data_IF_793709662266
#
_entry.id   IF_793709662266
#
_cell.length_a   1.000
_cell.length_b   1.000
_cell.length_c   1.000
_cell.angle_alpha   90.00
_cell.angle_beta   90.00
_cell.angle_gamma   90.00
#
_symmetry.space_group_name_H-M   'P 1'
#
loop_
_entity.id
_entity.type
_entity.pdbx_description
1 polymer ?
#
# COMPACT_ATOMS: atom_id res chain seq x y z
N UNK A 1 21.60 -14.88 13.10
CA UNK A 1 22.27 -15.26 11.89
C UNK A 1 21.86 -15.09 10.12
N UNK A 2 20.93 -15.57 10.56
CA UNK A 2 20.07 -16.19 9.63
C UNK A 2 18.48 -14.85 8.81
N UNK A 3 18.19 -14.08 9.47
CA UNK A 3 17.04 -13.33 9.11
C UNK A 3 17.82 -11.94 8.83
N UNK A 4 18.87 -11.75 9.34
CA UNK A 4 19.59 -10.64 8.95
C UNK A 4 20.21 -10.67 7.54
N UNK A 5 20.55 -11.38 7.30
CA UNK A 5 20.88 -12.11 5.83
C UNK A 5 19.43 -11.77 5.23
N UNK A 6 18.29 -12.22 5.26
CA UNK A 6 17.15 -12.15 4.34
C UNK A 6 16.58 -10.85 4.29
N UNK A 7 16.58 -9.88 5.21
CA UNK A 7 16.01 -8.42 4.87
C UNK A 7 17.37 -7.91 4.95
N UNK A 8 18.46 -7.96 4.87
CA UNK A 8 19.74 -7.30 4.19
C UNK A 8 19.41 -7.51 2.90
N UNK A 9 18.62 -8.59 2.48
CA UNK A 9 19.17 -9.20 0.59
C UNK A 9 17.72 -8.26 0.13
N UNK A 10 17.38 -7.54 0.60
CA UNK A 10 15.83 -6.52 0.60
C UNK A 10 16.42 -5.52 0.15
N UNK A 11 17.44 -4.68 1.18
CA UNK A 11 18.11 -3.85 0.81
C UNK A 11 19.33 -4.07 0.04
N UNK A 12 19.59 -4.90 -0.05
CA UNK A 12 21.41 -5.17 -0.71
C UNK A 12 21.43 -5.27 -1.92
N UNK A 13 20.05 -5.77 -2.94
CA UNK A 13 20.06 -6.29 -4.55
C UNK A 13 19.10 -5.58 -5.14
N UNK A 14 18.47 -4.32 -4.55
CA UNK A 14 17.74 -3.62 -5.89
C UNK A 14 18.38 -2.86 -6.60
N UNK A 15 19.67 -2.40 -6.38
CA UNK A 15 20.21 -1.22 -6.27
C UNK A 15 21.44 -1.54 -7.62
N UNK A 16 21.53 -2.66 -7.99
CA UNK A 16 22.82 -2.75 -8.96
C UNK A 16 22.34 -4.12 -10.04
N UNK A 17 20.97 -4.27 -10.92
CA UNK A 17 21.00 -5.09 -11.84
C UNK A 17 19.80 -4.57 -12.69
N UNK A 18 20.84 -4.07 -13.71
CA UNK A 18 19.98 -3.15 -14.78
C UNK A 18 19.52 -4.62 -15.74
N UNK A 19 18.39 -4.54 -15.51
CA UNK A 19 17.22 -5.21 -16.95
C UNK A 19 15.83 -5.30 -16.66
N UNK A 20 14.87 -4.66 -15.70
CA UNK A 20 13.53 -5.02 -15.75
C UNK A 20 12.97 -4.18 -14.74
N UNK A 21 13.24 -3.65 -13.27
CA UNK A 21 12.44 -3.70 -12.52
C UNK A 21 12.58 -1.83 -11.91
N UNK A 22 13.19 -1.27 -13.21
CA UNK A 22 13.44 -0.28 -12.36
C UNK A 22 12.64 1.06 -12.76
N UNK A 23 11.86 0.70 -13.55
CA UNK A 23 11.07 2.62 -14.01
C UNK A 23 9.56 3.13 -12.78
N UNK A 24 9.05 1.99 -12.43
CA UNK A 24 7.92 2.35 -11.39
C UNK A 24 8.11 2.81 -10.14
N UNK A 25 9.16 1.69 -9.36
CA UNK A 25 8.61 1.60 -8.08
C UNK A 25 9.99 2.56 -7.47
N UNK A 26 11.30 2.14 -7.96
CA UNK A 26 12.35 3.00 -7.77
C UNK A 26 12.43 4.16 -6.73
N UNK A 27 12.07 5.31 -7.54
CA UNK A 27 11.96 6.79 -7.27
C UNK A 27 10.87 6.86 -5.54
N UNK A 28 9.82 6.23 -5.75
CA UNK A 28 8.97 5.69 -4.54
C UNK A 28 9.76 5.05 -3.64
N UNK A 29 10.45 4.21 -3.93
CA UNK A 29 10.68 3.38 -2.47
C UNK A 29 12.26 3.72 -1.99
N UNK A 30 13.17 4.50 -2.99
CA UNK A 30 13.94 5.16 -2.58
C UNK A 30 13.35 6.62 -1.60
N UNK A 31 12.95 7.16 -1.78
CA UNK A 31 12.17 8.25 -0.89
C UNK A 31 11.97 7.76 0.01
N UNK A 32 10.97 6.69 0.39
CA UNK A 32 10.46 6.14 1.55
C UNK A 32 11.78 5.19 2.77
N UNK A 33 13.01 4.81 2.02
CA UNK A 33 13.85 4.41 2.68
C UNK A 33 14.63 5.61 3.10
N UNK A 34 14.20 6.77 2.16
CA UNK A 34 15.33 7.93 2.36
C UNK A 34 14.43 8.47 3.74
N UNK A 35 13.12 8.82 3.48
CA UNK A 35 12.01 9.57 4.64
C UNK A 35 12.29 8.84 6.25
N UNK A 36 12.71 6.93 6.28
CA UNK A 36 13.07 6.91 7.53
C UNK A 36 14.09 6.44 7.63
N UNK A 37 15.37 7.11 7.30
CA UNK A 37 16.66 7.69 8.01
C UNK A 37 17.90 5.95 7.62
N UNK A 38 17.23 4.93 7.05
CA UNK A 38 17.21 3.70 6.65
C UNK A 38 18.49 3.87 5.24
N UNK A 39 18.63 5.00 5.05
CA UNK A 39 19.30 5.05 3.55
C UNK A 39 19.69 6.39 3.05
N UNK A 40 20.64 6.63 2.18
CA UNK A 40 20.91 7.97 1.09
C UNK A 40 19.56 8.54 0.68
N UNK A 41 19.63 9.61 0.60
CA UNK A 41 18.88 10.66 -0.24
C UNK A 41 18.77 9.73 -1.56
N UNK A 42 17.70 9.26 -2.43
CA UNK A 42 17.83 8.88 -3.66
C UNK A 42 18.47 9.83 -5.01
N UNK A 43 19.26 9.10 -5.93
CA UNK A 43 20.23 10.08 -6.67
C UNK A 43 19.52 9.63 -7.99
N UNK A 44 19.28 10.86 -8.55
CA UNK A 44 18.41 11.23 -10.27
C UNK A 44 19.18 10.23 -10.76
N UNK A 45 18.75 9.54 -11.83
CA UNK A 45 19.28 8.97 -13.21
C UNK A 45 20.22 10.07 -13.57
N UNK A 46 19.37 10.85 -14.14
CA UNK A 46 19.95 12.21 -14.71
C UNK A 46 21.17 12.65 -14.08
N UNK A 47 21.33 12.66 -12.66
CA UNK A 47 22.46 13.37 -11.95
C UNK A 47 23.11 12.02 -11.33
N UNK A 48 23.27 10.74 -11.96
CA UNK A 48 23.96 9.90 -11.19
C UNK A 48 25.49 9.77 -11.20
N UNK A 49 26.63 9.93 -10.28
CA UNK A 49 28.09 10.00 -10.67
C UNK A 49 28.84 8.88 -9.84
N UNK A 50 30.14 8.66 -9.75
CA UNK A 50 31.07 8.02 -8.85
C UNK A 50 30.77 8.83 -7.74
N UNK A 51 30.73 10.16 -7.34
CA UNK A 51 31.01 10.81 -6.73
C UNK A 51 29.81 10.86 -5.39
N UNK A 52 28.67 10.90 -6.14
CA UNK A 52 27.65 10.79 -5.26
C UNK A 52 27.50 9.48 -5.03
N UNK A 53 27.63 8.34 -6.02
CA UNK A 53 27.70 7.06 -5.18
C UNK A 53 28.69 6.31 -3.91
N UNK A 54 29.80 7.06 -4.00
CA UNK A 54 30.77 7.22 -2.83
C UNK A 54 30.11 7.46 -1.77
N UNK A 55 29.60 8.68 -1.63
CA UNK A 55 28.78 9.31 -0.96
C UNK A 55 27.81 8.46 -0.09
N UNK A 56 26.84 8.39 -0.94
CA UNK A 56 26.34 7.32 -0.62
C UNK A 56 25.97 6.14 -0.18
N UNK A 57 27.29 5.64 -0.51
CA UNK A 57 28.02 4.27 0.33
C UNK A 57 28.51 4.63 2.05
N UNK A 58 28.61 5.83 1.80
CA UNK A 58 29.66 6.07 3.45
C UNK A 58 28.63 6.51 4.34
N UNK A 59 27.27 7.07 3.44
CA UNK A 59 25.92 7.18 4.67
C UNK A 59 25.77 5.57 4.78
N UNK A 60 25.72 4.90 3.98
CA UNK A 60 25.25 3.31 4.67
C UNK A 60 25.74 2.69 5.19
N UNK A 61 27.16 3.15 5.56
CA UNK A 61 28.07 2.64 6.54
C UNK A 61 28.01 3.12 7.79
N UNK A 62 27.10 4.44 7.93
CA UNK A 62 27.01 5.09 9.49
C UNK A 62 26.33 4.53 10.09
N UNK A 63 26.98 4.03 11.62
CA UNK A 63 26.47 3.43 12.65
C UNK A 63 24.57 3.51 12.74
N UNK A 64 24.38 5.02 12.73
CA UNK A 64 23.29 5.23 12.95
C UNK A 64 22.21 5.00 11.85
N UNK A 65 22.30 4.76 10.56
CA UNK A 65 21.78 4.45 9.46
C UNK A 65 21.50 2.74 10.04
N UNK A 66 22.50 2.15 10.25
CA UNK A 66 21.92 0.67 10.81
C UNK A 66 20.97 0.56 12.16
N UNK A 67 21.03 1.73 12.84
CA UNK A 67 19.97 1.17 14.44
C UNK A 67 19.25 1.54 13.80
N UNK A 68 18.71 2.75 12.63
CA UNK A 68 17.31 3.27 12.34
C UNK A 68 16.81 1.92 11.40
N UNK A 69 17.35 1.01 10.69
CA UNK A 69 17.37 0.21 10.17
C UNK A 69 16.81 -0.87 10.67
N UNK A 70 17.06 -1.28 12.00
CA UNK A 70 16.86 -2.34 13.16
C UNK A 70 15.73 -1.86 13.81
N UNK A 71 15.63 -1.03 14.03
CA UNK A 71 14.37 -0.29 14.88
C UNK A 71 13.34 -0.06 13.52
N UNK A 72 13.41 0.20 12.45
CA UNK A 72 12.75 0.06 11.63
C UNK A 72 11.83 -1.64 11.20
N UNK A 73 13.17 -2.71 11.55
CA UNK A 73 12.80 -3.99 11.73
C UNK A 73 11.96 -4.49 12.50
N UNK A 74 12.36 -4.01 13.99
CA UNK A 74 11.70 -4.58 14.89
C UNK A 74 9.86 -4.12 14.44
N UNK A 75 10.09 -3.02 14.25
CA UNK A 75 8.50 -2.41 14.05
C UNK A 75 7.79 -2.84 13.21
N UNK A 76 8.20 -3.43 11.76
CA UNK A 76 7.64 -4.51 10.56
C UNK A 76 7.70 -6.10 11.62
N UNK A 77 8.49 -6.73 12.06
CA UNK A 77 7.96 -7.79 12.83
C UNK A 77 6.46 -8.08 13.60
N UNK A 78 6.31 -6.58 14.02
CA UNK A 78 5.09 -6.58 15.14
C UNK A 78 3.43 -6.39 14.17
N UNK A 79 4.10 -6.25 13.27
CA UNK A 79 2.95 -5.50 12.14
C UNK A 79 2.10 -6.61 11.59
N UNK A 80 0.61 -7.17 11.82
CA UNK A 80 0.02 -7.35 10.64
C UNK A 80 -0.25 -7.00 9.23
N UNK A 81 0.20 -6.76 8.45
CA UNK A 81 -0.05 -6.12 7.65
C UNK A 81 -1.23 -6.44 6.62
N UNK A 82 -1.68 -8.19 6.63
CA UNK A 82 -2.21 -8.72 5.59
C UNK A 82 -3.53 -8.64 6.76
N UNK A 83 -3.79 -8.35 8.00
CA UNK A 83 -5.51 -8.44 8.83
C UNK A 83 -5.51 -6.95 8.44
N UNK A 84 -4.36 -6.10 9.10
CA UNK A 84 -4.39 -4.85 8.61
C UNK A 84 -5.22 -3.77 7.01
N UNK A 85 -4.63 -4.58 5.97
CA UNK A 85 -4.92 -4.34 4.90
C UNK A 85 -6.39 -5.17 4.48
N UNK A 86 -6.90 -5.72 4.66
CA UNK A 86 -8.44 -6.31 4.83
C UNK A 86 -9.22 -5.33 5.44
N UNK A 87 -9.06 -4.87 6.58
CA UNK A 87 -9.41 -4.33 7.30
C UNK A 87 -9.53 -2.89 7.26
N UNK A 88 -8.20 -2.19 6.37
CA UNK A 88 -8.60 -1.18 5.97
C UNK A 88 -9.75 -1.05 4.68
N UNK A 89 -10.07 -2.36 4.21
CA UNK A 89 -10.39 -2.40 2.62
C UNK A 89 -11.54 -2.30 2.85
N UNK A 90 -12.33 -3.47 3.92
CA UNK A 90 -13.28 -3.20 4.68
C UNK A 90 -14.02 -2.24 4.90
N UNK A 91 -13.49 -1.24 5.80
CA UNK A 91 -13.56 0.11 6.22
C UNK A 91 -13.89 1.32 5.37
N UNK A 92 -13.45 1.00 4.08
CA UNK A 92 -13.35 2.07 2.84
C UNK A 92 -14.57 1.42 2.01
N UNK A 93 -15.23 0.49 2.06
CA UNK A 93 -16.35 0.12 1.13
C UNK A 93 -17.77 0.93 1.90
N UNK A 94 -18.44 1.03 0.67
CA UNK A 94 -19.64 1.53 0.76
C UNK A 94 -20.94 0.60 1.45
N UNK A 95 -21.34 1.32 2.89
CA UNK A 95 -22.02 0.69 3.22
C UNK A 95 -23.44 0.34 2.64
N UNK A 96 -23.19 -0.82 2.03
CA UNK A 96 -25.26 -1.21 1.26
C UNK A 96 -26.25 -0.73 2.25
N UNK A 97 -27.12 0.58 1.68
CA UNK A 97 -28.20 1.25 2.48
C UNK A 97 -29.25 -0.14 2.23
N UNK A 98 -29.92 -0.29 4.04
CA UNK A 98 -31.17 -1.26 3.90
C UNK A 98 -31.95 -0.67 2.71
N UNK A 99 -32.30 -1.44 1.80
CA UNK A 99 -33.62 -1.91 0.76
C UNK A 99 -34.87 -1.78 1.68
N UNK A 100 -35.58 -0.95 1.12
CA UNK A 100 -37.45 -0.92 1.71
C UNK A 100 -37.47 -2.02 1.75
N UNK A 101 -38.15 -2.27 3.36
CA UNK A 101 -38.78 -3.78 3.09
C UNK A 101 -40.03 -3.12 1.99
N UNK A 102 -40.46 -4.05 1.24
CA UNK A 102 -41.27 -3.90 0.83
C UNK A 102 -43.14 -3.94 1.38
N UNK A 103 -43.60 -2.88 1.03
CA UNK A 103 -44.84 -2.49 1.51
C UNK A 103 -45.59 -3.63 1.77
N UNK A 104 -46.62 -4.12 2.57
CA UNK A 104 -47.60 -4.86 2.41
C UNK A 104 -48.28 -4.95 1.20
N UNK A 105 -48.76 -5.31 -0.01
CA UNK A 105 -49.69 -6.09 -0.63
C UNK A 105 -51.20 -5.72 -0.68
N UNK A 106 -51.89 -4.54 -1.07
CA UNK A 106 -53.43 -4.35 -0.86
C UNK A 106 -53.63 -5.51 -1.17
N UNK A 107 -54.50 -6.29 -0.18
CA UNK A 107 -55.77 -7.20 -0.43
C UNK A 107 -56.43 -6.73 -1.42
N UNK A 108 -56.05 -7.27 -2.46
CA UNK A 108 -57.28 -7.65 -3.81
C UNK A 108 -59.21 -7.63 -2.99
N UNK A 109 -60.08 -6.55 -2.77
CA UNK A 109 -61.15 -6.53 -2.32
C UNK A 109 -61.93 -6.00 -3.80
N UNK A 110 -63.23 -6.96 -4.48
CA UNK A 110 -63.37 -7.15 -5.49
C UNK A 110 -64.08 -5.64 -5.57
N UNK A 111 -64.12 -5.13 -6.54
CA UNK A 111 -65.01 -4.65 -6.99
C UNK A 111 -65.73 -4.12 -8.91
N UNK A 112 -66.69 -5.50 -9.00
CA UNK A 112 -67.06 -5.54 -10.16
C UNK A 112 -68.73 -4.69 -10.03
N UNK A 113 -68.39 -3.48 -10.56
CA UNK A 113 -69.45 -2.60 -11.81
C UNK A 113 -68.57 -1.24 -12.04
N UNK A 114 -68.12 -1.00 -13.23
CA UNK A 114 -68.42 -0.03 -14.19
C UNK A 114 -67.91 -0.08 -15.35
N UNK A 115 -68.35 -0.70 -16.00
CA UNK A 115 -68.55 -0.34 -17.94
C UNK A 115 -69.77 -0.10 -18.30
N UNK A 116 -70.77 0.68 -18.11
CA UNK A 116 -72.27 1.40 -18.92
C UNK A 116 -71.02 2.64 -19.49
N UNK A 117 -70.92 2.62 -20.57
CA UNK A 117 -70.31 3.65 -20.98
C UNK A 117 -71.78 4.15 -22.25
N UNK A 118 -72.16 4.64 -22.18
CA UNK A 118 -72.95 5.96 -23.08
C UNK A 118 -72.37 6.62 -23.36
N UNK A 119 -72.58 7.12 -24.78
CA UNK A 119 -71.88 8.31 -25.56
C UNK A 119 -71.65 7.67 -26.88
#
# INVERSE_FOLDING_TARGET
MEVLEQQLLVLKLRALQPSCLSFGDQPFWGERVHARGVGPPPIPVNEFSRAKLVDAIKIMLDPKVKECAEDLSKAMENEDGATGAVNAFFKHLPRRKPEPSPAPAPSSFFSFRKWFGCG
#
